data_IF_384345191872
#
_entry.id   IF_384345191872
#
_cell.length_a   1.000
_cell.length_b   1.000
_cell.length_c   1.000
_cell.angle_alpha   90.00
_cell.angle_beta   90.00
_cell.angle_gamma   90.00
#
_symmetry.space_group_name_H-M   'P 1'
#
loop_
_entity.id
_entity.type
_entity.pdbx_description
1 polymer ?
#
# COMPACT_ATOMS: atom_id res chain seq x y z
N UNK A 1 67.27 -12.08 -26.74
CA UNK A 1 65.66 -13.14 -25.76
C UNK A 1 65.49 -12.46 -24.66
N UNK A 2 64.43 -11.63 -25.02
CA UNK A 2 63.49 -10.20 -24.21
C UNK A 2 63.42 -11.08 -22.69
N UNK A 3 63.80 -10.66 -21.75
CA UNK A 3 63.33 -11.25 -20.33
C UNK A 3 61.80 -10.20 -20.07
N UNK A 4 60.90 -10.75 -20.58
CA UNK A 4 59.44 -10.49 -19.97
C UNK A 4 59.61 -10.45 -18.82
N UNK A 5 59.70 -9.71 -18.07
CA UNK A 5 59.83 -9.40 -16.71
C UNK A 5 58.64 -10.40 -15.98
N UNK A 6 58.51 -10.99 -15.44
CA UNK A 6 57.16 -11.87 -14.89
C UNK A 6 56.33 -10.61 -13.53
N UNK A 7 56.24 -10.00 -13.34
CA UNK A 7 55.89 -8.84 -12.91
C UNK A 7 54.62 -8.00 -13.90
N UNK A 8 55.02 -8.05 -15.28
CA UNK A 8 54.22 -7.32 -16.22
C UNK A 8 52.57 -8.42 -16.63
N UNK A 9 53.32 -9.75 -16.63
CA UNK A 9 52.84 -10.88 -17.12
C UNK A 9 51.39 -11.25 -15.44
N UNK A 10 51.94 -10.55 -14.41
CA UNK A 10 50.76 -10.59 -12.85
C UNK A 10 50.46 -9.62 -13.28
N UNK A 11 50.46 -8.29 -13.33
CA UNK A 11 49.94 -7.29 -13.84
C UNK A 11 48.89 -7.49 -15.04
N UNK A 12 49.28 -8.18 -15.90
CA UNK A 12 48.58 -8.05 -17.24
C UNK A 12 46.94 -9.50 -16.61
N UNK A 13 47.45 -10.23 -16.17
CA UNK A 13 46.07 -10.79 -15.25
C UNK A 13 45.64 -10.46 -14.32
N UNK A 14 46.12 -9.57 -13.40
CA UNK A 14 45.12 -8.88 -12.47
C UNK A 14 44.71 -7.51 -13.01
N UNK A 15 44.66 -7.05 -14.19
CA UNK A 15 44.20 -5.63 -14.92
C UNK A 15 43.35 -6.83 -15.51
N UNK A 16 43.18 -7.80 -16.51
CA UNK A 16 41.94 -8.20 -17.04
C UNK A 16 40.63 -9.26 -16.09
N UNK A 17 41.32 -9.16 -14.33
CA UNK A 17 40.03 -9.47 -13.51
C UNK A 17 39.67 -8.16 -12.81
N UNK A 18 40.36 -6.99 -12.75
CA UNK A 18 40.03 -5.55 -12.59
C UNK A 18 39.08 -4.67 -13.74
N UNK A 19 39.38 -5.38 -14.90
CA UNK A 19 38.69 -4.78 -15.81
C UNK A 19 36.86 -5.59 -16.03
N UNK A 20 37.03 -6.87 -15.55
CA UNK A 20 36.03 -7.53 -15.67
C UNK A 20 34.94 -6.95 -14.48
N UNK A 21 35.50 -6.70 -13.62
CA UNK A 21 35.02 -6.03 -12.49
C UNK A 21 34.75 -4.91 -12.79
N UNK A 22 35.18 -4.16 -13.52
CA UNK A 22 35.07 -2.32 -13.71
C UNK A 22 33.80 -2.41 -14.36
N UNK A 23 33.89 -3.52 -15.83
CA UNK A 23 32.57 -3.38 -16.64
C UNK A 23 31.55 -4.12 -16.07
N UNK A 24 31.62 -5.17 -14.62
CA UNK A 24 30.23 -5.39 -14.23
C UNK A 24 29.42 -5.10 -13.50
N UNK A 25 30.80 -3.54 -12.65
CA UNK A 25 29.80 -2.50 -12.18
C UNK A 25 29.88 -1.60 -12.96
N UNK A 26 30.06 -1.08 -14.14
CA UNK A 26 29.85 0.36 -14.55
C UNK A 26 27.96 -0.70 -15.64
N UNK A 27 27.76 -1.95 -15.91
CA UNK A 27 26.67 -2.38 -16.91
C UNK A 27 25.79 -2.65 -15.54
N UNK A 28 25.93 -2.36 -14.20
CA UNK A 28 25.05 -3.05 -13.29
C UNK A 28 24.56 -1.32 -12.72
N UNK A 29 25.24 -0.62 -12.95
CA UNK A 29 24.77 0.88 -12.51
C UNK A 29 24.19 1.40 -13.76
N UNK A 30 24.28 0.96 -14.86
CA UNK A 30 23.69 1.29 -15.89
C UNK A 30 22.51 0.74 -16.20
N UNK A 31 21.97 -0.26 -15.89
CA UNK A 31 21.11 -0.82 -16.04
C UNK A 31 20.29 -0.89 -15.03
N UNK A 32 20.72 -0.23 -13.12
CA UNK A 32 20.02 -0.07 -12.56
C UNK A 32 19.19 1.52 -12.56
N UNK A 33 20.18 2.05 -13.32
CA UNK A 33 20.11 3.59 -13.22
C UNK A 33 18.67 3.43 -14.46
N UNK A 34 18.87 2.95 -15.46
CA UNK A 34 17.94 2.42 -16.64
C UNK A 34 16.58 2.16 -15.84
N UNK A 35 16.65 1.27 -15.11
CA UNK A 35 15.14 0.81 -14.67
C UNK A 35 14.39 1.99 -13.58
N UNK A 36 15.23 2.71 -12.92
CA UNK A 36 14.34 3.75 -12.36
C UNK A 36 14.14 4.83 -13.13
N UNK A 37 14.95 4.62 -14.72
CA UNK A 37 14.47 5.70 -15.73
C UNK A 37 13.28 5.33 -16.08
N UNK A 38 12.64 4.00 -16.20
CA UNK A 38 11.76 3.83 -16.95
C UNK A 38 10.46 3.51 -15.79
N UNK A 39 10.43 3.43 -15.01
CA UNK A 39 9.76 3.87 -13.69
C UNK A 39 9.69 4.96 -13.35
N UNK A 40 10.09 5.80 -14.03
CA UNK A 40 10.37 7.72 -13.61
C UNK A 40 9.23 7.99 -14.72
N UNK A 41 9.26 7.54 -15.98
CA UNK A 41 8.67 7.36 -17.28
C UNK A 41 6.74 7.30 -16.65
N UNK A 42 6.55 6.86 -15.78
CA UNK A 42 5.20 6.74 -15.03
C UNK A 42 4.93 8.55 -15.28
N UNK A 43 4.13 8.89 -15.77
CA UNK A 43 3.67 10.39 -16.44
C UNK A 43 3.45 11.36 -14.89
N UNK A 44 4.46 12.41 -14.81
CA UNK A 44 4.00 12.90 -13.18
C UNK A 44 3.54 14.41 -14.52
N UNK A 45 2.33 14.76 -13.75
CA UNK A 45 2.00 15.94 -14.31
C UNK A 45 2.63 17.18 -13.94
N UNK A 46 3.16 18.28 -14.50
CA UNK A 46 3.80 19.07 -14.22
C UNK A 46 2.77 20.46 -14.10
N UNK A 47 2.51 19.93 -12.78
CA UNK A 47 1.61 21.31 -11.65
C UNK A 47 2.36 22.19 -11.28
N UNK A 48 2.90 23.10 -11.69
CA UNK A 48 3.40 24.45 -10.88
C UNK A 48 3.16 24.59 -9.58
N UNK A 49 4.35 24.84 -8.79
CA UNK A 49 3.90 24.85 -7.32
C UNK A 49 3.43 26.28 -7.02
N UNK A 50 1.86 26.16 -6.86
CA UNK A 50 0.87 27.11 -5.74
C UNK A 50 1.50 26.55 -4.44
N UNK A 51 1.69 27.54 -3.37
CA UNK A 51 1.92 27.40 -2.47
C UNK A 51 0.09 26.59 -1.53
N UNK A 52 1.02 25.64 -0.06
CA UNK A 52 0.27 25.48 0.59
C UNK A 52 -1.00 24.31 0.30
N UNK A 53 -0.72 23.32 0.89
CA UNK A 53 -1.09 22.03 1.98
C UNK A 53 -1.79 21.25 0.94
N UNK A 54 -2.34 19.96 1.32
CA UNK A 54 -2.90 18.68 1.08
C UNK A 54 -3.10 18.02 -0.36
N UNK A 55 -2.24 16.92 0.10
CA UNK A 55 -1.98 15.50 -1.26
C UNK A 55 -3.18 15.09 -1.49
N UNK A 56 -3.76 15.60 -2.34
CA UNK A 56 -4.71 15.31 -3.30
C UNK A 56 -4.20 13.88 -4.31
N UNK A 57 -5.10 13.15 -4.10
CA UNK A 57 -4.90 11.65 -4.65
C UNK A 57 -6.25 11.93 -6.01
N UNK A 58 -5.33 12.11 -7.31
CA UNK A 58 -6.11 12.17 -8.36
C UNK A 58 -6.74 10.86 -9.01
N UNK A 59 -7.46 10.27 -9.29
CA UNK A 59 -8.11 9.19 -9.88
C UNK A 59 -8.27 9.54 -11.33
N UNK A 60 -7.11 9.07 -12.22
CA UNK A 60 -7.13 9.30 -13.64
C UNK A 60 -8.40 8.36 -13.83
N UNK A 61 -9.80 9.35 -14.89
CA UNK A 61 -10.69 9.21 -15.45
C UNK A 61 -10.52 9.01 -16.99
N UNK A 62 -9.88 8.01 -17.18
CA UNK A 62 -9.88 7.29 -18.35
C UNK A 62 -10.95 7.70 -19.56
N UNK A 63 -11.89 7.82 -20.54
CA UNK A 63 -12.43 7.91 -21.29
C UNK A 63 -13.69 7.40 -21.26
N UNK A 64 -14.57 8.30 -20.85
CA UNK A 64 -16.13 8.17 -21.13
C UNK A 64 -16.57 9.52 -21.90
N UNK A 65 -16.15 9.73 -22.94
CA UNK A 65 -17.40 10.78 -23.83
C UNK A 65 -18.11 11.38 -22.73
N UNK A 66 -18.08 12.55 -22.31
CA UNK A 66 -18.83 13.22 -21.55
C UNK A 66 -18.81 14.49 -21.65
N UNK A 67 -19.49 15.38 -22.81
CA UNK A 67 -20.04 17.01 -22.67
C UNK A 67 -19.10 17.52 -21.90
N UNK A 68 -18.49 18.65 -22.15
CA UNK A 68 -18.31 20.19 -21.38
C UNK A 68 -19.16 20.50 -20.65
N UNK A 69 -19.30 20.20 -19.51
CA UNK A 69 -19.93 21.06 -18.31
C UNK A 69 -18.84 21.80 -17.28
N UNK A 70 -18.52 22.57 -18.17
CA UNK A 70 -17.76 24.30 -17.42
C UNK A 70 -18.86 24.81 -17.38
N UNK A 71 -20.03 24.89 -17.05
CA UNK A 71 -21.01 25.82 -16.86
C UNK A 71 -22.31 24.81 -15.95
N UNK A 72 -21.99 24.29 -14.32
CA UNK A 72 -23.14 24.10 -13.95
C UNK A 72 -22.50 23.58 -12.65
N UNK A 73 -21.74 23.81 -11.67
CA UNK A 73 -21.50 24.29 -10.62
C UNK A 73 -22.54 25.46 -9.27
N UNK A 74 -23.84 25.34 -10.24
CA UNK A 74 -24.88 25.42 -9.72
C UNK A 74 -25.49 24.71 -8.69
N UNK A 75 -24.92 24.77 -7.56
CA UNK A 75 -25.63 24.34 -6.10
C UNK A 75 -26.65 22.79 -7.02
N UNK A 76 -25.87 21.77 -6.84
CA UNK A 76 -26.71 20.33 -7.09
C UNK A 76 -26.84 20.22 -5.35
N UNK A 77 -28.48 20.31 -5.01
CA UNK A 77 -28.46 20.38 -4.00
C UNK A 77 -27.96 18.99 -3.69
N UNK A 78 -27.10 18.13 -2.65
CA UNK A 78 -27.10 17.20 -2.09
C UNK A 78 -28.55 16.34 -1.29
N UNK A 79 -28.86 15.53 -1.88
CA UNK A 79 -30.17 14.71 -1.13
C UNK A 79 -28.99 13.59 0.88
N UNK A 80 -29.39 14.55 1.57
CA UNK A 80 -28.74 13.66 2.49
C UNK A 80 -29.85 12.95 3.53
N UNK A 81 -31.22 12.35 2.50
CA UNK A 81 -31.74 12.04 3.18
C UNK A 81 -31.55 10.10 3.29
N UNK A 82 -31.85 9.51 4.00
CA UNK A 82 -31.45 8.14 4.40
C UNK A 82 -32.87 7.38 3.55
N UNK A 83 -32.03 6.34 2.40
CA UNK A 83 -32.60 6.39 1.16
C UNK A 83 -33.26 4.57 1.83
N UNK A 84 -33.06 3.78 3.06
CA UNK A 84 -33.36 3.25 3.38
C UNK A 84 -34.23 4.05 5.18
N UNK A 85 -35.05 3.47 5.28
CA UNK A 85 -35.65 3.77 6.74
C UNK A 85 -36.23 2.38 6.79
N UNK A 86 -35.80 1.87 8.19
CA UNK A 86 -36.20 1.09 8.89
C UNK A 86 -37.49 1.19 9.62
N UNK A 87 -38.60 1.03 9.33
CA UNK A 87 -39.63 0.77 10.63
C UNK A 87 -39.47 1.41 11.61
N UNK A 88 -39.76 2.16 12.64
CA UNK A 88 -39.62 2.70 14.10
C UNK A 88 -39.93 1.20 14.59
N UNK A 89 -38.89 0.58 15.00
CA UNK A 89 -39.03 -0.62 15.79
C UNK A 89 -40.28 -0.78 16.67
N UNK A 90 -41.09 -1.30 16.56
CA UNK A 90 -42.55 -1.39 17.82
C UNK A 90 -42.09 -0.80 18.85
N UNK A 91 -42.52 -0.68 19.73
CA UNK A 91 -42.07 -0.14 21.52
C UNK A 91 -41.67 -2.05 22.51
N UNK A 92 -40.97 -2.85 22.00
CA UNK A 92 -40.77 -3.99 22.31
C UNK A 92 -40.13 -3.69 23.59
N UNK A 93 -40.98 -3.73 24.78
CA UNK A 93 -40.13 -3.89 25.97
C UNK A 93 -39.10 -5.04 25.98
N UNK A 94 -38.05 -5.04 25.15
CA UNK A 94 -37.31 -6.08 25.29
C UNK A 94 -36.52 -5.42 26.24
N UNK A 95 -36.17 -6.61 27.18
CA UNK A 95 -35.04 -6.76 27.86
C UNK A 95 -34.10 -5.67 27.35
N UNK A 96 -33.59 -4.60 27.98
CA UNK A 96 -32.76 -3.85 27.63
C UNK A 96 -31.03 -4.62 27.67
N UNK A 97 -30.17 -5.82 27.26
CA UNK A 97 -29.55 -6.67 26.81
C UNK A 97 -28.27 -5.83 27.52
N UNK A 98 -27.93 -5.39 28.94
CA UNK A 98 -27.32 -4.73 29.33
C UNK A 98 -25.35 -5.63 28.41
N UNK A 99 -25.20 -4.58 27.57
CA UNK A 99 -23.36 -5.24 27.23
C UNK A 99 -22.69 -4.67 28.05
N UNK A 100 -21.86 -5.04 28.72
CA UNK A 100 -21.12 -4.06 29.86
C UNK A 100 -19.30 -3.75 28.85
N UNK A 101 -19.23 -2.92 29.88
CA UNK A 101 -17.71 -2.42 28.90
C UNK A 101 -16.96 -3.22 28.97
N UNK A 102 -15.60 -3.40 27.18
CA UNK A 102 -14.86 -4.24 27.61
C UNK A 102 -13.51 -3.97 28.60
N UNK A 103 -12.89 -5.05 29.08
CA UNK A 103 -12.24 -4.49 29.94
C UNK A 103 -10.71 -3.57 29.06
N UNK A 104 -9.80 -2.75 30.03
CA UNK A 104 -8.94 -1.61 29.40
C UNK A 104 -8.08 -2.12 28.31
N UNK A 105 -7.82 -3.56 28.63
CA UNK A 105 -6.83 -4.57 27.67
C UNK A 105 -7.14 -4.39 25.94
N UNK A 106 -8.72 -4.13 26.12
CA UNK A 106 -9.24 -4.36 24.56
C UNK A 106 -9.44 -2.84 23.65
N UNK A 107 -9.13 -1.82 24.37
CA UNK A 107 -9.15 -0.53 23.99
C UNK A 107 -8.82 -0.20 22.40
N UNK A 108 -7.50 -1.39 22.48
CA UNK A 108 -6.83 -1.32 20.54
C UNK A 108 -7.31 -3.02 20.12
N UNK A 109 -8.36 -3.40 20.97
CA UNK A 109 -8.29 -4.63 20.16
C UNK A 109 -8.88 -4.92 18.90
N UNK A 110 -8.18 -5.01 17.84
CA UNK A 110 -8.29 -5.32 16.20
C UNK A 110 -8.84 -7.12 16.05
N UNK A 111 -9.80 -7.46 16.40
CA UNK A 111 -10.14 -8.60 16.17
C UNK A 111 -10.05 -9.48 14.54
N UNK A 112 -10.10 -9.29 13.53
CA UNK A 112 -9.62 -9.19 12.19
C UNK A 112 -8.27 -9.20 11.91
N UNK A 113 -7.54 -8.46 12.35
CA UNK A 113 -6.44 -7.93 12.37
C UNK A 113 -4.91 -8.05 13.33
N UNK A 114 -5.29 -9.24 14.15
CA UNK A 114 -4.68 -9.26 14.83
C UNK A 114 -3.71 -10.20 15.09
N UNK A 115 -1.91 -9.65 15.24
CA UNK A 115 -1.14 -9.86 14.79
C UNK A 115 -0.56 -11.69 15.25
N UNK A 116 -1.26 -11.90 16.78
CA UNK A 116 -0.38 -12.83 17.63
C UNK A 116 -1.39 -13.99 16.87
N UNK A 117 -2.34 -14.23 16.30
CA UNK A 117 -3.53 -14.99 16.19
C UNK A 117 -2.91 -15.04 14.20
N UNK A 118 -2.88 -14.36 13.60
CA UNK A 118 -1.81 -14.49 11.77
C UNK A 118 -1.31 -15.01 12.53
N UNK A 119 0.04 -15.30 13.32
CA UNK A 119 1.31 -16.14 13.32
C UNK A 119 0.13 -17.93 13.99
N UNK A 120 -0.42 -17.89 14.04
CA UNK A 120 -1.20 -19.51 14.15
C UNK A 120 -1.38 -20.22 12.88
N UNK A 121 -1.51 -19.60 11.76
CA UNK A 121 -1.35 -20.23 10.54
C UNK A 121 -0.26 -20.48 9.62
N UNK A 122 -0.48 -21.49 9.33
CA UNK A 122 0.50 -21.94 8.48
C UNK A 122 1.19 -20.38 7.51
N UNK A 123 2.46 -20.76 7.11
CA UNK A 123 3.10 -20.01 5.87
C UNK A 123 3.13 -20.66 5.07
N UNK A 124 2.72 -21.40 4.79
CA UNK A 124 2.15 -22.10 3.22
C UNK A 124 1.51 -20.83 2.42
N UNK A 125 1.87 -20.55 1.18
CA UNK A 125 0.85 -19.62 0.46
C UNK A 125 0.30 -18.49 1.01
N UNK A 126 1.13 -18.01 2.18
CA UNK A 126 1.55 -16.81 2.96
C UNK A 126 -0.52 -16.55 3.44
N UNK A 127 -0.77 -18.01 3.83
CA UNK A 127 -2.28 -18.01 4.40
C UNK A 127 -2.01 -16.98 5.53
N UNK A 128 -1.08 -17.07 6.46
CA UNK A 128 -0.74 -16.17 7.92
C UNK A 128 -0.85 -14.58 7.58
N UNK A 129 -0.96 -14.03 5.88
CA UNK A 129 -1.36 -12.78 5.74
C UNK A 129 -2.71 -12.43 5.57
N UNK A 130 -3.40 -13.38 5.45
CA UNK A 130 -5.04 -13.06 5.26
C UNK A 130 -5.86 -12.50 6.46
N UNK A 131 -6.48 -11.76 6.54
CA UNK A 131 -7.78 -11.19 7.44
C UNK A 131 -8.48 -12.73 7.91
N UNK A 132 -8.05 -13.14 9.44
CA UNK A 132 -8.33 -14.07 10.09
C UNK A 132 -9.08 -13.21 10.81
N UNK A 133 -10.26 -13.90 11.39
CA UNK A 133 -11.20 -13.54 12.64
C UNK A 133 -11.60 -14.19 13.19
N UNK A 134 -11.86 -14.11 14.52
CA UNK A 134 -12.17 -14.76 14.98
C UNK A 134 -13.45 -15.35 14.93
N UNK A 135 -13.38 -16.50 15.52
CA UNK A 135 -15.04 -17.46 15.03
C UNK A 135 -16.25 -16.89 16.14
N UNK A 136 -17.40 -16.95 15.66
CA UNK A 136 -18.52 -16.54 16.52
C UNK A 136 -18.63 -16.92 17.80
N UNK A 137 -17.92 -17.67 18.32
CA UNK A 137 -17.50 -18.23 20.15
C UNK A 137 -16.68 -17.28 20.67
N UNK A 138 -15.64 -16.77 19.81
CA UNK A 138 -14.62 -16.08 20.18
C UNK A 138 -14.67 -14.72 20.27
N UNK A 139 -15.66 -14.22 19.36
CA UNK A 139 -15.73 -12.97 19.22
C UNK A 139 -16.40 -12.05 21.12
N UNK A 140 -16.02 -10.66 21.32
CA UNK A 140 -16.37 -10.72 22.63
C UNK A 140 -17.49 -10.20 22.46
N UNK A 141 -18.36 -10.11 23.09
CA UNK A 141 -19.62 -9.66 23.68
C UNK A 141 -19.20 -8.31 24.64
N UNK A 142 -18.83 -7.11 24.51
CA UNK A 142 -18.74 -6.11 25.44
C UNK A 142 -18.66 -4.79 24.34
N UNK A 143 -18.83 -3.73 25.00
CA UNK A 143 -18.60 -2.52 24.48
C UNK A 143 -17.49 -1.72 24.22
N UNK A 144 -17.25 -1.43 23.58
CA UNK A 144 -15.86 -0.65 23.29
C UNK A 144 -15.99 0.95 23.72
#
# INVERSE_FOLDING_TARGET
MAIVSRSYLSFQAKKANLGKIFITVILCTLFYLIGLYQDSRGSVPKTPPSSSDTTLVICDQNNHHHQNHTAAVAAATLDFAAHHHLPDPATVVESVRRIPPCDAKYTEYTPCEDVDRSLKFDRDRLIYRERHCPEKAEVLKCRV
#
